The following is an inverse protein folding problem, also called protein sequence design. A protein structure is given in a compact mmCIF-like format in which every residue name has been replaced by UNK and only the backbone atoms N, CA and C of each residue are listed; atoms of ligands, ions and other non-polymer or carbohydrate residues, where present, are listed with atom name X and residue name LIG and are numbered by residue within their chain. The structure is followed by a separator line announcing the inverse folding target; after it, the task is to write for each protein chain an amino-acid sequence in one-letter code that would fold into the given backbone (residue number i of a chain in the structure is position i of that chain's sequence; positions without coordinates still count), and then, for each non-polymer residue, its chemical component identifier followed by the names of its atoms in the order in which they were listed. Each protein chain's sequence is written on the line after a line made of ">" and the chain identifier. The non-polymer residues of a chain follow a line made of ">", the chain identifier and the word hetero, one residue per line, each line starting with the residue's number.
data_IF_928384365455
#
_entry.id   IF_928384365455
#
_cell.length_a   1.000
_cell.length_b   1.000
_cell.length_c   1.000
_cell.angle_alpha   90.00
_cell.angle_beta   90.00
_cell.angle_gamma   90.00
#
_symmetry.space_group_name_H-M   'P 1'
#
loop_
_entity.id
_entity.type
_entity.pdbx_description
1 polymer ?
#
# COMPACT_ATOMS: atom_id res chain seq x y z
N UNK A 1 -8.21 -13.87 -6.25
CA UNK A 1 -7.30 -15.18 -6.77
C UNK A 1 -7.24 -14.70 -8.39
N UNK A 2 -7.98 -13.97 -8.93
CA UNK A 2 -7.80 -13.61 -10.20
C UNK A 2 -6.65 -12.48 -11.25
N UNK A 3 -5.46 -12.04 -10.10
CA UNK A 3 -4.94 -11.05 -10.09
C UNK A 3 -3.17 -11.83 -10.83
N UNK A 4 -3.40 -12.61 -10.86
CA UNK A 4 -2.53 -13.87 -11.94
C UNK A 4 -2.85 -15.18 -12.54
N UNK A 5 -2.27 -15.55 -13.10
CA UNK A 5 -2.53 -16.56 -14.17
C UNK A 5 -2.71 -17.57 -13.28
N UNK A 6 -3.98 -18.41 -13.65
CA UNK A 6 -4.14 -20.05 -13.26
C UNK A 6 -3.26 -20.66 -12.24
N UNK A 7 -2.25 -20.72 -13.31
CA UNK A 7 -0.89 -21.82 -12.98
C UNK A 7 -0.04 -21.20 -12.12
N UNK A 8 0.36 -20.58 -10.60
CA UNK A 8 1.39 -19.66 -10.01
C UNK A 8 1.73 -21.27 -9.24
N UNK A 9 3.04 -21.40 -8.87
CA UNK A 9 4.24 -22.04 -8.14
C UNK A 9 3.51 -21.95 -6.62
N UNK A 10 3.05 -20.64 -6.48
CA UNK A 10 2.95 -20.05 -4.80
C UNK A 10 1.57 -19.76 -4.47
N UNK A 11 1.49 -20.24 -3.05
CA UNK A 11 -0.14 -19.65 -2.73
C UNK A 11 -0.65 -18.20 -2.89
N UNK A 12 -1.39 -18.14 -3.55
CA UNK A 12 -2.24 -16.87 -4.42
C UNK A 12 -2.71 -15.91 -3.05
N UNK A 13 -2.74 -16.43 -1.90
CA UNK A 13 -3.14 -15.87 -0.51
C UNK A 13 -2.95 -16.45 0.61
N UNK A 14 -1.48 -15.62 1.62
CA UNK A 14 -0.90 -16.10 2.53
C UNK A 14 -1.89 -15.01 3.90
N UNK A 15 -1.87 -15.63 4.56
CA UNK A 15 -2.22 -15.18 6.08
C UNK A 15 -1.66 -14.66 6.60
N UNK A 16 -1.11 -13.21 6.53
CA UNK A 16 0.33 -12.81 7.46
C UNK A 16 0.12 -12.66 8.76
N UNK A 17 1.25 -13.79 9.46
CA UNK A 17 1.59 -13.66 11.03
C UNK A 17 2.75 -12.96 11.32
N UNK A 18 3.56 -13.00 10.26
CA UNK A 18 5.36 -12.71 10.36
C UNK A 18 5.57 -12.57 8.61
N UNK A 19 5.45 -11.50 8.04
CA UNK A 19 5.57 -11.37 6.54
C UNK A 19 7.25 -11.76 6.40
N UNK A 20 7.78 -11.34 7.18
CA UNK A 20 9.28 -10.83 7.21
C UNK A 20 10.31 -12.63 7.23
N UNK A 21 9.05 -13.54 7.96
CA UNK A 21 9.85 -15.17 7.86
C UNK A 21 9.15 -15.58 6.38
N UNK A 22 7.64 -15.83 6.55
CA UNK A 22 6.99 -15.94 5.12
C UNK A 22 7.42 -15.82 4.06
N UNK A 23 8.04 -14.73 3.07
CA UNK A 23 8.35 -14.28 2.21
C UNK A 23 9.64 -13.86 2.44
N UNK A 24 10.73 -15.03 1.38
CA UNK A 24 11.94 -14.64 1.23
C UNK A 24 12.23 -13.30 0.99
N UNK A 25 13.80 -13.25 1.32
CA UNK A 25 14.42 -11.81 0.60
C UNK A 25 14.52 -12.40 -0.65
N UNK A 26 14.23 -10.53 -1.44
CA UNK A 26 14.51 -10.80 -3.10
C UNK A 26 13.30 -11.54 -3.59
N UNK A 27 11.64 -11.39 -3.30
CA UNK A 27 10.36 -11.93 -3.60
C UNK A 27 9.77 -10.68 -3.99
N UNK A 28 9.40 -10.85 -5.40
CA UNK A 28 8.50 -9.26 -5.35
C UNK A 28 6.87 -9.69 -4.55
N UNK A 29 6.09 -9.10 -3.74
CA UNK A 29 4.84 -9.44 -3.11
C UNK A 29 4.17 -8.33 -2.84
N UNK A 30 2.68 -8.22 -2.70
CA UNK A 30 1.69 -7.47 -2.73
C UNK A 30 1.01 -7.75 -0.68
N UNK A 31 1.28 -6.84 -0.44
CA UNK A 31 0.82 -7.03 1.08
C UNK A 31 -0.22 -6.10 1.67
N UNK A 32 -1.72 -6.49 2.32
CA UNK A 32 -2.93 -5.37 2.71
C UNK A 32 -2.52 -5.93 4.24
N UNK A 33 -2.80 -5.20 5.04
CA UNK A 33 -2.96 -4.94 6.16
C UNK A 33 -4.02 -4.11 7.02
N UNK A 34 -5.32 -4.62 8.01
CA UNK A 34 -6.00 -4.23 8.58
C UNK A 34 -6.43 -3.34 9.68
N UNK A 35 -5.92 -2.38 9.63
CA UNK A 35 -5.56 -1.44 10.99
C UNK A 35 -4.46 -1.73 11.71
N UNK A 36 -4.85 -2.39 12.94
CA UNK A 36 -3.80 -3.07 13.75
C UNK A 36 -4.06 -4.69 13.48
N UNK A 37 -5.02 -5.58 13.30
CA UNK A 37 -5.29 -6.70 12.43
C UNK A 37 -3.93 -6.67 11.29
N UNK A 38 -3.31 -8.04 11.26
CA UNK A 38 -2.64 -8.73 9.93
C UNK A 38 -4.01 -9.28 9.09
N UNK A 39 -3.21 -8.31 7.62
CA UNK A 39 -4.00 -9.19 6.81
C UNK A 39 -3.20 -10.02 6.00
N UNK A 40 -2.84 -9.59 4.58
CA UNK A 40 -2.78 -11.04 3.74
C UNK A 40 -1.74 -10.08 2.63
N UNK A 41 -0.88 -11.35 2.26
CA UNK A 41 -0.07 -11.09 1.50
C UNK A 41 0.18 -11.64 0.24
N UNK A 42 0.42 -11.63 -1.41
CA UNK A 42 0.56 -12.09 -2.22
C UNK A 42 1.73 -12.35 -2.98
N UNK A 43 2.86 -13.23 -3.15
CA UNK A 43 3.48 -13.16 -3.94
C UNK A 43 3.71 -12.77 -5.04
N UNK A 44 4.00 -11.82 -6.07
CA UNK A 44 4.16 -10.98 -7.29
C UNK A 44 5.33 -12.01 -8.14
N UNK A 45 4.69 -13.22 -9.03
CA UNK A 45 5.38 -14.47 -10.10
C UNK A 45 5.98 -13.24 -10.64
N UNK A 46 5.24 -12.97 -11.81
CA UNK A 46 5.51 -12.33 -13.26
C UNK A 46 4.62 -10.62 -12.86
N UNK A 47 6.24 -9.91 -12.70
CA UNK A 47 5.77 -8.54 -12.27
C UNK A 47 5.66 -7.53 -13.49
N UNK A 48 5.80 -8.24 -14.63
CA UNK A 48 5.32 -7.72 -15.56
C UNK A 48 3.94 -7.69 -16.24
N UNK A 49 3.23 -8.97 -16.03
CA UNK A 49 2.17 -8.88 -15.85
C UNK A 49 1.27 -8.32 -14.49
N UNK A 50 1.22 -7.78 -13.72
CA UNK A 50 1.29 -7.80 -12.34
C UNK A 50 0.83 -6.10 -12.55
N UNK A 51 -0.50 -5.73 -12.59
CA UNK A 51 -1.07 -4.28 -12.79
C UNK A 51 -0.11 -3.43 -11.76
N UNK A 52 0.15 -2.16 -11.67
CA UNK A 52 0.81 -1.60 -10.93
C UNK A 52 -0.15 -0.71 -10.35
N UNK A 53 -1.57 -0.12 -10.79
CA UNK A 53 -2.65 0.04 -10.06
C UNK A 53 -3.63 -0.89 -9.90
N UNK A 54 -2.97 -2.06 -9.52
CA UNK A 54 -4.13 -2.99 -8.73
C UNK A 54 -4.73 -3.03 -7.55
N UNK A 55 -3.62 -2.30 -6.52
CA UNK A 55 -4.64 -1.72 -5.15
C UNK A 55 -5.62 -0.60 -5.21
N UNK A 56 -5.11 0.46 -6.36
CA UNK A 56 -5.92 1.72 -6.38
C UNK A 56 -7.43 1.37 -7.38
N UNK A 57 -7.22 0.20 -7.92
CA UNK A 57 -8.59 -0.33 -8.51
C UNK A 57 -9.28 -0.68 -7.68
N UNK A 58 -8.84 -1.60 -6.68
CA UNK A 58 -9.67 -2.41 -5.32
C UNK A 58 -10.01 -1.22 -4.60
N UNK A 59 -9.52 -0.41 -4.22
CA UNK A 59 -9.90 0.78 -3.17
C UNK A 59 -11.05 1.27 -3.96
N UNK A 60 -10.51 1.91 -4.94
CA UNK A 60 -11.36 2.88 -5.75
C UNK A 60 -13.41 2.13 -6.24
N UNK A 61 -12.79 0.97 -6.27
CA UNK A 61 -14.43 -0.08 -6.40
C UNK A 61 -14.80 -0.35 -5.38
N UNK A 62 -14.05 -0.15 -3.92
CA UNK A 62 -14.93 -0.45 -2.76
C UNK A 62 -15.74 0.73 -2.13
N UNK A 63 -14.78 2.41 -3.36
CA UNK A 63 -15.37 3.18 -2.39
C UNK A 63 -16.25 4.17 -3.77
N UNK A 64 -17.12 3.07 -4.65
CA UNK A 64 -17.63 3.62 -5.86
C UNK A 64 -17.05 5.07 -6.79
N UNK A 65 -15.99 4.73 -6.71
CA UNK A 65 -15.33 6.16 -7.10
C UNK A 65 -15.10 5.84 -8.90
N UNK A 66 -15.72 7.01 -9.54
CA UNK A 66 -15.16 6.74 -11.01
C UNK A 66 -14.10 6.63 -12.12
N UNK A 67 -13.77 5.86 -12.40
CA UNK A 67 -12.31 5.25 -12.97
C UNK A 67 -11.91 6.69 -13.58
N UNK A 68 -11.94 7.64 -13.83
CA UNK A 68 -11.15 8.97 -14.39
C UNK A 68 -10.64 9.84 -12.92
N UNK A 69 -11.02 9.24 -11.56
CA UNK A 69 -10.10 9.94 -10.14
C UNK A 69 -8.82 8.92 -10.31
N UNK A 70 -8.65 7.55 -10.54
CA UNK A 70 -7.69 7.06 -10.14
C UNK A 70 -7.26 6.72 -10.77
N UNK A 71 -7.30 6.01 -12.44
CA UNK A 71 -7.04 5.67 -13.83
C UNK A 71 -5.71 6.60 -14.38
N UNK A 72 -6.39 7.91 -14.56
CA UNK A 72 -5.41 8.90 -14.93
C UNK A 72 -5.34 10.30 -13.98
N UNK A 73 -3.76 10.23 -12.98
CA UNK A 73 -3.71 10.81 -11.90
C UNK A 73 -3.49 12.16 -12.72
N UNK A 74 -4.74 13.45 -12.50
CA UNK A 74 -4.58 14.62 -12.78
C UNK A 74 -3.02 15.21 -11.78
N UNK A 75 -2.08 15.93 -12.97
CA UNK A 75 -1.03 17.11 -12.24
C UNK A 75 -1.62 17.42 -11.25
N UNK A 76 -0.99 17.57 -9.74
CA UNK A 76 -1.82 18.94 -8.80
C UNK A 76 -0.48 20.03 -8.96
N UNK A 77 -0.62 21.31 -8.67
CA UNK A 77 -0.19 22.16 -8.59
C UNK A 77 0.95 21.81 -7.18
N UNK A 78 1.92 22.45 -7.07
CA UNK A 78 2.92 22.58 -6.14
C UNK A 78 2.12 23.08 -4.79
N UNK A 79 1.13 23.97 -4.88
CA UNK A 79 0.64 24.90 -4.05
C UNK A 79 -0.49 24.06 -3.42
N UNK A 80 -1.32 23.02 -3.82
CA UNK A 80 -2.32 22.34 -3.44
C UNK A 80 -1.86 21.05 -3.46
N UNK A 81 -0.51 20.12 -3.31
CA UNK A 81 0.03 19.54 -2.56
C UNK A 81 0.31 20.25 -1.12
N UNK A 82 1.36 21.32 -1.08
CA UNK A 82 1.71 21.84 0.10
C UNK A 82 0.59 22.23 1.35
N UNK A 83 -0.57 22.55 0.65
CA UNK A 83 -1.69 22.96 1.55
C UNK A 83 -2.45 21.26 2.36
N UNK A 84 -2.35 20.54 1.00
CA UNK A 84 -2.92 19.19 1.74
C UNK A 84 -1.96 18.26 2.77
N UNK A 85 -0.44 18.77 2.70
CA UNK A 85 0.74 18.28 3.36
C UNK A 85 0.45 18.77 4.45
N UNK A 86 0.27 20.37 4.73
CA UNK A 86 0.08 21.21 5.89
C UNK A 86 -1.35 20.94 6.74
N UNK A 87 -2.17 20.71 6.03
CA UNK A 87 -3.65 20.27 6.80
C UNK A 87 -3.63 18.97 7.18
N UNK A 88 -3.05 17.94 6.54
CA UNK A 88 -1.97 16.73 7.05
C UNK A 88 -1.53 16.73 8.67
N UNK A 89 -0.62 17.44 8.40
CA UNK A 89 0.60 17.73 9.59
C UNK A 89 -0.20 18.15 10.81
N UNK A 90 -1.19 19.31 10.69
CA UNK A 90 -2.13 19.51 11.78
C UNK A 90 -3.09 18.59 12.23
N UNK A 91 -3.58 17.86 11.80
CA UNK A 91 -4.34 16.78 11.89
C UNK A 91 -3.65 15.74 12.85
N UNK A 92 -2.07 15.57 12.50
CA UNK A 92 -1.48 14.82 12.96
C UNK A 92 -0.56 14.87 14.66
N UNK A 93 -0.88 16.71 14.29
CA UNK A 93 -0.13 16.56 15.66
C UNK A 93 0.12 16.37 17.00
N UNK A 94 -1.43 15.90 17.33
CA UNK A 94 -1.31 15.38 18.53
C UNK A 94 -0.91 14.06 18.95
N UNK A 95 -0.59 13.15 17.25
CA UNK A 95 -0.17 11.60 17.61
C UNK A 95 1.27 11.41 17.18
N UNK A 96 1.71 12.62 16.75
CA UNK A 96 3.29 12.45 16.78
C UNK A 96 4.65 12.03 17.18
N UNK A 97 4.60 11.30 17.77
CA UNK A 97 5.32 10.26 18.88
C UNK A 97 7.31 10.78 17.90
N UNK A 98 7.03 11.43 17.02
CA UNK A 98 8.57 11.24 17.02
C UNK A 98 9.39 12.36 17.20
N UNK A 99 8.67 13.80 17.75
CA UNK A 99 9.18 14.86 18.17
C UNK A 99 9.70 14.52 19.83
N UNK A 100 9.35 13.40 20.46
CA UNK A 100 9.81 12.31 21.55
C UNK A 100 11.03 11.22 21.42
N UNK A 101 11.51 11.74 20.19
CA UNK A 101 12.45 10.52 19.93
C UNK A 101 14.29 11.34 20.34
N UNK A 102 14.84 11.32 21.20
CA UNK A 102 16.06 11.57 21.63
C UNK A 102 17.03 11.17 20.69
N UNK A 103 17.16 11.84 19.52
CA UNK A 103 18.09 12.30 18.39
C UNK A 103 19.82 12.21 18.27
N UNK A 104 20.12 12.47 19.85
CA UNK A 104 21.73 12.89 20.08
C UNK A 104 22.14 11.08 20.74
N UNK A 105 21.45 10.32 21.13
CA UNK A 105 21.79 9.32 21.76
C UNK A 105 22.20 7.90 20.26
N UNK A 106 23.30 8.36 19.66
CA UNK A 106 23.83 7.39 18.66
C UNK A 106 24.85 7.12 18.44
#
# INVERSE_FOLDING_TARGET
>A
MECEDEYADNKKLIEIKDLRRQIPKNFSYFAVDFGLNNGYAHVIEHTESFPSSFAHEIIAGMMDLPANKWRTRKPQSFKEVKDKCDAMKAAWEPYDWTKKIDRNNR
#
